data_IF_716748690806
#
_entry.id   IF_716748690806
#
_cell.length_a   1.000
_cell.length_b   1.000
_cell.length_c   1.000
_cell.angle_alpha   90.00
_cell.angle_beta   90.00
_cell.angle_gamma   90.00
#
_symmetry.space_group_name_H-M   'P 1'
#
loop_
_entity.id
_entity.type
_entity.pdbx_description
1 polymer ?
#
# COMPACT_ATOMS: atom_id res chain seq x y z
N UNK A 1 -9.90 17.32 -59.01
CA UNK A 1 -8.96 17.26 -59.82
C UNK A 1 -7.72 17.51 -58.70
N UNK A 2 -7.60 16.83 -57.50
CA UNK A 2 -5.87 17.55 -56.82
C UNK A 2 -5.76 16.14 -56.16
N UNK A 3 -4.91 15.08 -56.84
CA UNK A 3 -4.26 14.03 -56.61
C UNK A 3 -3.30 14.19 -55.50
N UNK A 4 -3.59 13.46 -54.59
CA UNK A 4 -2.37 13.35 -53.04
C UNK A 4 -1.83 12.26 -53.41
N UNK A 5 -0.38 12.51 -53.31
CA UNK A 5 0.66 11.37 -53.33
C UNK A 5 0.74 10.50 -52.04
N UNK A 6 0.50 9.11 -52.02
CA UNK A 6 0.68 8.48 -51.19
C UNK A 6 2.13 7.98 -51.33
N UNK A 7 3.14 8.29 -49.66
CA UNK A 7 4.08 7.26 -49.44
C UNK A 7 4.24 6.21 -49.10
N UNK A 8 5.34 5.12 -48.92
CA UNK A 8 4.72 3.22 -48.83
C UNK A 8 4.88 3.77 -47.43
N UNK A 9 3.60 2.42 -46.31
CA UNK A 9 4.15 1.75 -45.17
C UNK A 9 4.97 0.85 -45.50
N UNK A 10 5.91 0.79 -44.36
CA UNK A 10 6.62 -0.30 -43.93
C UNK A 10 5.86 -1.20 -42.92
N UNK A 11 5.79 -2.58 -43.10
CA UNK A 11 5.40 -3.50 -42.63
C UNK A 11 5.91 -3.69 -41.18
N UNK A 12 5.15 -3.72 -39.53
CA UNK A 12 5.79 -4.59 -38.47
C UNK A 12 4.69 -5.16 -38.23
N UNK A 13 4.36 -6.78 -38.72
CA UNK A 13 3.85 -7.58 -38.51
C UNK A 13 3.55 -7.89 -36.90
N UNK A 14 1.96 -7.49 -36.43
CA UNK A 14 1.41 -8.42 -35.16
C UNK A 14 1.44 -9.49 -35.95
N UNK A 15 1.83 -10.55 -35.07
CA UNK A 15 1.52 -12.32 -35.29
C UNK A 15 0.71 -12.30 -33.94
N UNK A 16 -0.94 -12.47 -34.41
CA UNK A 16 -2.07 -13.14 -33.41
C UNK A 16 -1.63 -14.25 -33.90
N UNK A 17 -1.73 -15.24 -33.39
CA UNK A 17 -2.08 -16.50 -33.59
C UNK A 17 -2.96 -17.70 -32.31
N UNK A 18 -4.01 -17.40 -32.12
CA UNK A 18 -5.03 -17.94 -31.40
C UNK A 18 -5.87 -18.87 -31.68
N UNK A 19 -5.89 -19.88 -31.02
CA UNK A 19 -6.96 -21.12 -30.71
C UNK A 19 -7.31 -22.52 -31.54
N UNK A 20 -6.85 -23.23 -31.24
CA UNK A 20 -7.73 -24.67 -31.06
C UNK A 20 -7.37 -25.90 -30.50
N UNK A 21 -8.05 -26.50 -29.81
CA UNK A 21 -8.22 -27.68 -28.89
C UNK A 21 -7.67 -28.15 -27.67
N UNK A 22 -8.05 -28.57 -26.59
CA UNK A 22 -8.62 -29.67 -25.82
C UNK A 22 -9.09 -29.28 -24.66
N UNK A 23 -10.78 -30.38 -25.01
CA UNK A 23 -12.09 -30.30 -23.65
C UNK A 23 -12.32 -31.84 -23.67
N UNK A 24 -12.19 -32.07 -22.65
CA UNK A 24 -12.79 -33.49 -22.21
C UNK A 24 -11.43 -35.01 -22.17
N UNK A 25 -10.85 -34.70 -20.88
CA UNK A 25 -11.36 -36.07 -20.01
C UNK A 25 -11.35 -36.15 -18.53
N UNK A 26 -12.34 -36.19 -17.70
CA UNK A 26 -12.23 -36.08 -16.56
C UNK A 26 -13.35 -37.02 -16.05
N UNK A 27 -12.70 -38.46 -16.26
CA UNK A 27 -13.44 -39.98 -15.44
C UNK A 27 -12.26 -40.89 -15.66
N UNK A 28 -12.63 -41.67 -14.42
CA UNK A 28 -11.40 -42.94 -14.30
C UNK A 28 -10.39 -42.71 -13.23
N UNK A 29 -10.50 -43.14 -12.15
CA UNK A 29 -9.58 -43.89 -11.58
C UNK A 29 -9.94 -44.39 -10.03
N UNK A 30 -11.11 -44.83 -9.97
CA UNK A 30 -11.15 -45.38 -8.80
C UNK A 30 -10.28 -47.09 -8.21
N UNK A 31 -9.73 -47.16 -7.31
CA UNK A 31 -9.08 -48.24 -6.82
C UNK A 31 -7.45 -48.68 -7.00
N UNK A 32 -7.03 -48.76 -6.14
CA UNK A 32 -5.90 -49.12 -5.31
C UNK A 32 -5.28 -49.04 -4.38
N UNK A 33 -5.72 -49.64 -3.82
CA UNK A 33 -5.17 -49.95 -1.84
C UNK A 33 -3.41 -50.37 -1.80
N UNK A 34 -2.57 -49.22 -1.17
CA UNK A 34 -1.39 -49.70 -0.47
C UNK A 34 -1.38 -49.14 0.67
N UNK A 35 -1.48 -49.58 2.25
CA UNK A 35 -1.39 -49.25 2.83
C UNK A 35 0.75 -48.86 3.48
N UNK A 36 0.82 -48.19 3.60
CA UNK A 36 2.34 -47.27 4.40
C UNK A 36 2.19 -46.77 5.35
N UNK A 37 2.51 -47.27 6.79
CA UNK A 37 2.45 -46.99 8.07
C UNK A 37 3.74 -45.09 8.20
N UNK A 38 2.22 -45.05 9.13
CA UNK A 38 2.74 -42.85 9.72
C UNK A 38 3.85 -43.34 10.76
N UNK A 39 5.01 -42.17 10.66
CA UNK A 39 5.42 -41.84 11.87
C UNK A 39 4.36 -40.76 12.60
N UNK A 40 4.45 -40.15 13.51
CA UNK A 40 3.55 -39.55 14.42
C UNK A 40 4.62 -38.70 14.34
N UNK A 41 4.43 -37.43 14.38
CA UNK A 41 4.66 -35.71 14.18
C UNK A 41 3.33 -34.94 13.71
N UNK A 42 2.78 -33.89 14.88
CA UNK A 42 1.59 -33.68 14.31
C UNK A 42 2.59 -32.10 14.55
N UNK A 43 2.28 -31.18 13.23
CA UNK A 43 2.88 -29.79 13.92
C UNK A 43 1.65 -28.86 13.79
N UNK A 44 1.32 -28.14 14.49
CA UNK A 44 0.13 -27.36 15.19
C UNK A 44 -0.07 -26.40 14.09
N UNK A 45 -1.23 -26.08 13.73
CA UNK A 45 -2.14 -25.12 12.45
C UNK A 45 -1.83 -23.63 13.70
N UNK A 46 -1.43 -22.18 12.76
CA UNK A 46 -2.40 -21.21 13.35
C UNK A 46 -3.49 -21.02 13.36
N UNK A 47 -3.97 -21.63 14.39
CA UNK A 47 -5.27 -21.84 14.88
C UNK A 47 -6.14 -20.39 14.85
N UNK A 48 -7.77 -19.96 14.86
CA UNK A 48 -8.01 -19.51 15.20
C UNK A 48 -8.72 -19.30 16.70
N UNK A 49 -8.40 -20.43 17.24
CA UNK A 49 -9.21 -20.92 18.49
C UNK A 49 -8.32 -20.40 19.60
N UNK A 50 -7.08 -19.91 20.12
CA UNK A 50 -6.71 -18.79 21.26
C UNK A 50 -7.30 -17.97 21.22
N UNK A 51 -8.24 -16.97 20.51
CA UNK A 51 -8.63 -15.74 20.68
C UNK A 51 -9.23 -15.65 22.22
N UNK A 52 -8.93 -14.81 23.16
CA UNK A 52 -9.79 -14.10 24.20
C UNK A 52 -10.98 -13.93 23.76
N UNK A 53 -12.38 -14.48 23.85
CA UNK A 53 -13.58 -13.71 23.36
C UNK A 53 -13.75 -12.72 24.59
N UNK A 54 -13.71 -11.50 24.23
CA UNK A 54 -13.86 -9.92 24.84
C UNK A 54 -15.13 -9.74 24.45
N UNK A 55 -16.35 -10.26 24.89
CA UNK A 55 -17.64 -9.85 24.39
C UNK A 55 -17.80 -8.20 25.69
N UNK A 56 -17.64 -7.35 25.01
CA UNK A 56 -17.88 -6.18 25.78
C UNK A 56 -18.08 -5.11 24.37
N UNK A 57 -19.26 -4.67 24.53
CA UNK A 57 -19.86 -3.81 23.43
C UNK A 57 -19.48 -2.81 23.87
N UNK A 58 -18.11 -1.56 23.48
CA UNK A 58 -18.00 0.31 24.15
C UNK A 58 -19.34 0.84 24.45
N UNK A 59 -19.42 0.93 25.72
CA UNK A 59 -20.66 1.76 26.39
C UNK A 59 -20.46 3.39 26.01
N UNK A 60 -21.18 4.53 25.23
CA UNK A 60 -20.82 5.91 25.08
C UNK A 60 -19.73 5.84 26.19
N UNK A 61 -19.34 5.88 27.42
CA UNK A 61 -18.56 6.24 27.69
C UNK A 61 -17.13 5.73 27.48
N UNK A 62 -16.90 4.96 27.00
CA UNK A 62 -15.69 4.03 26.82
C UNK A 62 -15.37 4.94 25.40
N UNK A 63 -16.50 5.45 24.41
CA UNK A 63 -15.80 6.47 23.53
C UNK A 63 -15.30 7.90 23.88
N UNK A 64 -15.85 8.43 25.18
CA UNK A 64 -15.54 9.63 25.30
C UNK A 64 -14.29 9.90 26.24
N UNK A 65 -14.15 8.61 26.85
CA UNK A 65 -12.56 8.34 27.59
C UNK A 65 -11.60 8.48 26.69
N UNK A 66 -11.83 7.27 25.72
CA UNK A 66 -10.64 7.40 24.36
C UNK A 66 -10.06 8.55 23.75
N UNK A 67 -11.25 9.27 23.53
CA UNK A 67 -11.05 10.19 22.78
C UNK A 67 -10.27 11.69 23.72
N UNK A 68 -10.28 11.40 25.22
CA UNK A 68 -9.82 12.04 26.41
C UNK A 68 -8.27 11.59 26.62
N UNK A 69 -7.99 10.52 26.58
CA UNK A 69 -6.65 9.84 26.41
C UNK A 69 -5.87 10.44 25.34
N UNK A 70 -6.81 10.12 23.56
CA UNK A 70 -5.84 10.90 22.70
C UNK A 70 -5.52 12.62 23.10
N UNK A 71 -6.71 13.30 23.44
CA UNK A 71 -6.60 14.47 23.31
C UNK A 71 -5.25 14.87 24.64
N UNK A 72 -4.86 13.96 25.74
CA UNK A 72 -3.42 14.23 26.20
C UNK A 72 -2.60 13.56 25.31
N UNK A 73 -2.07 12.69 24.61
CA UNK A 73 -1.21 12.36 23.74
C UNK A 73 -0.83 13.51 22.62
N UNK A 74 -1.62 14.31 21.92
CA UNK A 74 -1.81 15.00 21.54
C UNK A 74 -1.81 16.87 22.20
N UNK A 75 -0.81 17.26 22.62
CA UNK A 75 -1.07 18.71 23.16
C UNK A 75 -1.44 19.76 22.23
N UNK A 76 -1.99 20.52 23.22
CA UNK A 76 -3.17 21.45 22.47
C UNK A 76 -2.28 22.26 21.31
N UNK A 77 -3.24 22.07 19.91
CA UNK A 77 -3.43 23.16 18.97
C UNK A 77 -4.35 23.65 19.50
N UNK A 78 -4.56 25.29 20.01
CA UNK A 78 -5.15 25.96 20.54
C UNK A 78 -5.92 26.25 19.29
N UNK A 79 -7.18 26.72 18.35
CA UNK A 79 -7.72 26.91 17.98
C UNK A 79 -7.63 28.86 17.49
N UNK A 80 -7.22 29.49 16.22
CA UNK A 80 -7.16 30.41 16.07
C UNK A 80 -8.42 31.19 16.05
N UNK A 81 -8.52 31.82 17.52
CA UNK A 81 -9.39 32.68 17.74
C UNK A 81 -9.99 33.87 16.41
N UNK A 82 -11.26 33.65 16.22
CA UNK A 82 -11.74 34.77 15.32
C UNK A 82 -11.48 36.12 15.38
N UNK A 83 -10.88 36.60 14.41
CA UNK A 83 -10.46 37.97 14.85
C UNK A 83 -11.95 38.70 14.21
N UNK A 84 -12.78 39.44 15.24
CA UNK A 84 -14.01 40.40 15.03
C UNK A 84 -13.14 41.35 14.74
N UNK A 85 -13.62 41.56 13.80
CA UNK A 85 -13.36 43.44 13.31
C UNK A 85 -14.46 44.47 14.03
N UNK A 86 -14.39 44.96 14.69
CA UNK A 86 -14.97 46.09 15.39
C UNK A 86 -14.00 46.61 16.55
N UNK A 87 -14.02 47.71 16.01
CA UNK A 87 -14.54 48.81 17.25
C UNK A 87 -12.52 49.54 17.20
N UNK A 88 -12.10 50.19 16.24
CA UNK A 88 -11.12 51.26 16.76
C UNK A 88 -11.99 52.75 17.43
N UNK A 89 -11.23 52.93 18.01
CA UNK A 89 -11.74 54.00 18.96
C UNK A 89 -10.70 54.25 19.99
N UNK A 90 -10.05 55.18 20.27
CA UNK A 90 -9.50 56.61 21.60
C UNK A 90 -8.18 56.01 22.04
N UNK A 91 -7.06 57.04 21.84
CA UNK A 91 -6.09 58.00 22.29
C UNK A 91 -6.01 57.87 24.35
N UNK A 92 -4.24 57.71 24.00
CA UNK A 92 -3.59 58.55 24.96
C UNK A 92 -3.89 57.81 26.28
N UNK A 93 -2.21 58.17 27.07
CA UNK A 93 -1.01 58.79 27.14
C UNK A 93 0.02 58.39 28.41
N UNK A 94 1.06 58.40 28.59
CA UNK A 94 2.31 58.58 29.20
C UNK A 94 2.38 58.06 30.53
N UNK A 95 3.51 57.36 30.58
CA UNK A 95 5.16 58.22 31.39
C UNK A 95 4.53 57.69 32.92
N UNK A 96 5.54 56.51 33.35
CA UNK A 96 6.85 56.80 34.38
C UNK A 96 7.33 55.38 34.73
N UNK A 97 8.44 55.76 34.64
CA UNK A 97 9.88 55.21 35.84
C UNK A 97 10.22 55.03 36.73
N UNK A 98 10.03 55.15 37.72
CA UNK A 98 11.65 54.52 38.45
C UNK A 98 11.80 52.93 38.94
N UNK A 99 13.02 52.47 38.18
CA UNK A 99 14.38 52.14 38.67
C UNK A 99 14.49 50.97 40.02
N UNK A 100 15.36 50.05 38.98
CA UNK A 100 16.52 48.88 39.99
C UNK A 100 15.76 47.67 41.17
N UNK A 101 15.65 46.76 40.09
CA UNK A 101 16.70 45.28 40.37
C UNK A 101 16.60 44.59 39.23
N UNK A 102 18.13 44.52 38.68
CA UNK A 102 18.70 43.44 38.33
C UNK A 102 18.25 42.11 38.72
N UNK A 103 17.28 41.10 38.05
CA UNK A 103 17.37 39.55 38.21
C UNK A 103 17.18 38.95 36.65
N UNK A 104 18.42 38.59 36.38
CA UNK A 104 18.58 37.79 34.93
C UNK A 104 17.07 36.69 35.12
N UNK A 105 16.39 36.68 34.05
CA UNK A 105 15.46 35.37 33.48
C UNK A 105 16.70 34.33 33.74
N UNK A 106 16.46 33.47 34.71
CA UNK A 106 17.42 32.45 34.60
C UNK A 106 15.72 31.38 33.58
N UNK A 107 16.11 30.82 32.14
CA UNK A 107 15.38 30.05 31.88
C UNK A 107 14.91 28.68 32.77
N UNK A 108 13.60 28.51 33.27
CA UNK A 108 13.35 27.49 33.75
C UNK A 108 12.76 26.79 32.93
N UNK A 109 14.04 25.62 32.39
CA UNK A 109 13.42 24.35 32.10
C UNK A 109 12.12 23.36 32.51
N UNK A 110 10.91 23.74 32.12
CA UNK A 110 9.70 23.23 32.82
C UNK A 110 9.75 21.79 31.51
N UNK A 111 10.40 20.61 31.94
CA UNK A 111 10.55 19.73 31.41
C UNK A 111 9.18 18.81 32.34
N UNK A 112 8.28 19.31 31.79
CA UNK A 112 6.86 18.07 32.85
C UNK A 112 7.19 16.98 32.00
N UNK A 113 7.82 15.78 32.04
CA UNK A 113 8.26 14.64 31.87
C UNK A 113 7.05 13.95 32.39
N UNK A 114 5.56 13.68 31.55
CA UNK A 114 4.82 13.32 32.07
C UNK A 114 5.42 11.69 31.59
N UNK A 115 5.50 10.87 32.98
CA UNK A 115 5.88 9.80 33.41
C UNK A 115 4.66 8.74 33.49
N UNK A 116 4.04 8.49 32.84
CA UNK A 116 3.41 7.12 32.96
C UNK A 116 3.99 5.64 32.98
N UNK A 117 3.63 6.09 34.89
CA UNK A 117 4.27 4.09 35.59
C UNK A 117 3.68 3.14 34.89
N UNK A 118 3.52 3.23 33.29
CA UNK A 118 2.99 1.49 33.21
C UNK A 118 3.64 0.42 33.46
N UNK A 119 4.19 -0.97 33.43
CA UNK A 119 4.80 -1.64 33.44
C UNK A 119 4.92 -1.62 32.09
N UNK A 120 6.22 -2.36 32.02
CA UNK A 120 6.50 -2.50 29.95
C UNK A 120 4.99 -3.69 29.59
N UNK A 121 5.13 -4.55 30.46
CA UNK A 121 3.44 -5.54 30.33
C UNK A 121 2.15 -5.23 29.79
N UNK A 122 2.04 -4.43 31.00
CA UNK A 122 0.50 -3.73 30.61
C UNK A 122 0.67 -2.37 28.81
N UNK A 123 1.92 -1.69 28.62
CA UNK A 123 2.08 -1.03 28.00
C UNK A 123 1.89 -1.69 26.67
N UNK A 124 2.81 -3.11 26.62
CA UNK A 124 2.77 -4.10 25.66
C UNK A 124 0.82 -5.14 25.48
N UNK A 125 0.13 -5.36 26.31
CA UNK A 125 -0.87 -5.26 25.94
C UNK A 125 -1.74 -4.37 25.80
N UNK A 126 -1.65 -2.67 26.18
CA UNK A 126 -2.22 -1.73 25.58
C UNK A 126 -2.07 -1.75 24.21
N UNK A 127 -0.92 -1.60 23.80
CA UNK A 127 -0.26 -1.74 22.22
C UNK A 127 -1.10 -2.47 21.54
N UNK A 128 -1.44 -4.01 21.55
CA UNK A 128 -1.90 -5.09 21.51
C UNK A 128 -3.36 -5.02 20.64
N UNK A 129 -3.85 -4.21 21.47
CA UNK A 129 -5.66 -3.79 21.55
C UNK A 129 -5.64 -2.34 21.31
N UNK A 130 -4.78 -1.76 21.15
CA UNK A 130 -4.99 -0.45 20.33
C UNK A 130 -4.24 0.63 19.12
N UNK A 131 -5.41 0.11 17.57
CA UNK A 131 -5.18 0.69 16.81
C UNK A 131 -4.04 2.01 16.62
N UNK A 132 -3.95 2.90 17.20
CA UNK A 132 -3.73 4.05 17.43
C UNK A 132 -1.88 3.67 17.83
N UNK A 133 -1.56 3.38 18.95
CA UNK A 133 -0.74 2.81 19.43
C UNK A 133 0.44 2.11 18.43
N UNK A 134 -0.32 1.29 17.44
CA UNK A 134 0.18 0.45 16.17
C UNK A 134 0.56 1.85 15.67
N UNK A 135 -0.36 2.54 14.86
CA UNK A 135 0.07 3.33 13.99
C UNK A 135 1.19 4.49 14.58
N UNK A 136 1.06 4.66 15.76
CA UNK A 136 2.16 5.61 16.56
C UNK A 136 3.57 4.55 16.62
N UNK A 137 3.75 3.97 16.26
CA UNK A 137 5.16 2.83 16.23
C UNK A 137 5.80 2.73 14.94
N UNK A 138 5.12 3.69 13.88
CA UNK A 138 5.41 3.43 12.32
C UNK A 138 6.79 4.09 12.42
N UNK A 139 7.81 3.36 11.67
CA UNK A 139 8.99 4.31 11.57
C UNK A 139 9.03 5.06 10.98
N UNK A 140 8.23 5.90 9.76
CA UNK A 140 7.95 6.76 9.27
C UNK A 140 7.17 7.99 10.46
N UNK A 141 6.47 7.26 11.15
CA UNK A 141 5.18 8.06 12.44
C UNK A 141 5.65 9.86 11.96
N UNK A 142 6.71 9.73 12.81
CA UNK A 142 7.07 11.17 13.42
C UNK A 142 6.98 12.26 12.28
N UNK A 143 7.43 11.74 11.15
CA UNK A 143 8.17 12.90 9.63
C UNK A 143 6.90 12.72 9.07
N UNK A 144 5.91 11.88 8.97
CA UNK A 144 4.63 11.44 7.90
C UNK A 144 3.94 10.42 8.89
N UNK A 145 3.15 10.86 9.61
CA UNK A 145 1.91 10.57 10.60
C UNK A 145 0.69 10.01 9.29
N UNK A 146 0.43 8.95 10.04
CA UNK A 146 -0.91 8.38 9.93
C UNK A 146 -1.85 8.77 11.24
N UNK A 147 -3.12 9.73 10.41
CA UNK A 147 -4.20 9.68 11.28
C UNK A 147 -5.61 9.02 11.38
N UNK A 148 -6.34 9.03 12.33
CA UNK A 148 -7.77 8.39 11.77
C UNK A 148 -8.69 9.35 12.39
N UNK A 149 -9.70 9.65 11.38
CA UNK A 149 -11.06 10.75 11.91
C UNK A 149 -12.17 10.47 11.60
N UNK A 150 -13.18 10.33 12.19
CA UNK A 150 -14.26 10.18 11.81
C UNK A 150 -15.30 10.90 12.66
N UNK A 151 -16.12 11.52 12.16
CA UNK A 151 -17.11 12.77 12.55
C UNK A 151 -18.43 12.40 11.58
N UNK A 152 -18.73 11.06 11.15
CA UNK A 152 -19.84 10.95 10.26
C UNK A 152 -20.64 10.06 11.10
N UNK A 153 -20.19 8.50 12.06
CA UNK A 153 -20.99 7.71 12.67
C UNK A 153 -20.05 7.52 13.63
N UNK A 154 -20.64 6.09 14.39
CA UNK A 154 -20.05 5.57 15.91
C UNK A 154 -18.95 4.44 15.23
N UNK A 155 -18.39 4.11 13.96
CA UNK A 155 -17.98 2.61 13.11
C UNK A 155 -17.11 3.04 13.93
N UNK A 156 -15.91 1.86 14.21
CA UNK A 156 -14.16 1.59 14.89
C UNK A 156 -13.51 0.56 13.35
N UNK A 157 -12.60 -0.08 13.59
CA UNK A 157 -12.14 -1.10 13.28
C UNK A 157 -12.68 -2.01 13.58
N UNK A 158 -12.24 -3.49 12.67
CA UNK A 158 -12.86 -4.76 12.86
C UNK A 158 -12.74 -5.08 14.05
N UNK A 159 -13.01 -6.26 14.58
CA UNK A 159 -12.01 -6.70 15.86
C UNK A 159 -11.06 -7.25 15.54
N UNK A 160 -9.56 -7.28 16.45
CA UNK A 160 -8.65 -7.88 16.08
C UNK A 160 -8.09 -8.04 14.95
N UNK A 161 -8.19 -6.33 13.47
CA UNK A 161 -7.60 -5.61 12.95
C UNK A 161 -6.20 -4.65 13.51
N UNK A 162 -5.47 -5.22 12.81
CA UNK A 162 -3.71 -5.07 13.47
C UNK A 162 -2.99 -4.25 12.04
N UNK A 163 -2.32 -2.82 12.49
CA UNK A 163 -1.91 -1.95 11.50
C UNK A 163 -0.40 -2.47 11.33
N UNK A 164 0.00 -2.82 10.39
CA UNK A 164 1.60 -3.44 10.15
C UNK A 164 2.46 -2.44 9.18
N UNK A 165 3.51 -2.67 9.02
CA UNK A 165 3.91 -1.24 8.15
C UNK A 165 5.22 -2.32 7.53
N UNK A 166 5.43 -3.41 7.54
CA UNK A 166 5.28 -4.56 6.34
C UNK A 166 4.86 -6.26 6.27
N UNK A 167 4.82 -6.33 5.27
CA UNK A 167 4.45 -7.60 5.03
C UNK A 167 4.71 -9.05 5.78
N UNK A 168 4.04 -9.55 6.10
CA UNK A 168 4.85 -11.01 6.89
C UNK A 168 3.67 -12.43 6.30
N UNK A 169 5.48 -12.93 6.14
CA UNK A 169 5.37 -14.35 5.39
C UNK A 169 4.46 -15.28 6.11
N UNK A 170 3.62 -15.73 5.78
CA UNK A 170 2.72 -17.18 6.06
C UNK A 170 3.66 -18.33 5.89
N UNK A 171 3.10 -19.59 6.44
CA UNK A 171 3.42 -21.12 6.57
C UNK A 171 3.43 -21.27 5.01
N UNK A 172 4.19 -21.97 3.70
CA UNK A 172 5.02 -22.31 2.94
C UNK A 172 5.10 -21.36 1.62
N UNK A 173 5.56 -19.77 2.96
CA UNK A 173 5.86 -18.92 1.63
C UNK A 173 7.14 -18.58 2.53
N UNK A 174 8.17 -18.65 1.39
CA UNK A 174 9.63 -18.28 1.67
C UNK A 174 10.31 -17.14 0.99
N UNK A 175 11.21 -16.22 1.13
CA UNK A 175 12.49 -15.64 0.60
C UNK A 175 13.29 -16.63 -0.02
N UNK A 176 13.82 -15.56 -1.32
CA UNK A 176 15.15 -16.48 -1.67
C UNK A 176 16.38 -16.73 -0.55
N UNK A 177 16.87 -17.63 0.12
CA UNK A 177 17.96 -17.90 0.71
C UNK A 177 19.14 -16.94 0.18
N UNK A 178 19.99 -16.10 1.63
CA UNK A 178 21.00 -15.42 1.16
C UNK A 178 22.07 -15.30 0.48
N UNK A 179 21.94 -16.84 0.17
CA UNK A 179 22.95 -17.24 -0.73
C UNK A 179 22.87 -16.98 -2.48
N UNK A 180 21.67 -16.84 -2.25
CA UNK A 180 20.85 -16.46 -4.04
C UNK A 180 20.76 -14.96 -4.38
N UNK A 181 20.93 -14.06 -2.89
CA UNK A 181 20.54 -12.75 -3.19
C UNK A 181 22.01 -12.14 -3.65
N UNK A 182 21.66 -10.60 -5.15
CA UNK A 182 22.84 -9.91 -5.54
C UNK A 182 22.18 -9.06 -5.69
N UNK A 183 23.47 -8.32 -5.09
CA UNK A 183 23.17 -6.68 -4.92
C UNK A 183 24.00 -5.85 -6.14
N UNK A 184 23.76 -4.68 -6.44
CA UNK A 184 24.56 -4.20 -7.35
C UNK A 184 26.28 -3.91 -6.73
N UNK A 185 27.12 -3.56 -7.25
CA UNK A 185 28.25 -3.25 -6.91
C UNK A 185 28.58 -1.61 -7.40
N UNK A 186 27.42 -0.86 -7.70
CA UNK A 186 28.13 0.37 -7.86
C UNK A 186 28.77 1.11 -7.38
N UNK A 187 29.75 1.68 -7.64
CA UNK A 187 30.82 2.72 -6.81
C UNK A 187 30.25 3.85 -5.98
N UNK A 188 29.45 4.51 -6.74
CA UNK A 188 28.12 5.73 -6.43
C UNK A 188 26.89 5.47 -6.07
N UNK A 189 25.96 6.15 -5.57
CA UNK A 189 24.62 6.29 -5.95
C UNK A 189 24.07 6.70 -6.97
N UNK A 190 24.92 7.61 -7.81
CA UNK A 190 24.29 8.09 -8.93
C UNK A 190 24.53 6.99 -9.95
N UNK A 191 25.24 6.32 -9.59
CA UNK A 191 25.78 5.16 -10.42
C UNK A 191 24.52 3.97 -10.93
N UNK A 192 23.48 4.03 -9.87
CA UNK A 192 22.13 2.71 -9.86
C UNK A 192 21.19 3.42 -10.83
N UNK A 193 21.41 4.83 -11.11
CA UNK A 193 20.29 5.02 -12.35
C UNK A 193 20.45 4.44 -13.54
N UNK A 194 21.76 3.75 -14.26
CA UNK A 194 22.29 3.74 -15.28
C UNK A 194 22.34 1.90 -15.92
N UNK A 195 22.47 1.59 -16.69
CA UNK A 195 22.39 0.25 -17.13
C UNK A 195 23.60 -0.46 -16.67
N UNK A 196 24.33 0.47 -16.13
CA UNK A 196 26.04 -0.42 -15.13
C UNK A 196 25.31 -0.92 -13.97
N UNK A 197 24.32 -0.65 -13.69
CA UNK A 197 23.65 -1.27 -11.79
C UNK A 197 23.12 -2.82 -12.56
N UNK A 198 23.37 -3.27 -11.70
CA UNK A 198 22.66 -5.05 -11.94
C UNK A 198 21.44 -5.02 -11.32
N UNK A 199 21.16 -4.34 -10.58
CA UNK A 199 19.42 -3.91 -10.43
C UNK A 199 18.35 -3.73 -11.30
N UNK A 200 19.18 -3.28 -12.52
CA UNK A 200 18.65 -2.69 -13.68
C UNK A 200 18.12 -3.44 -14.68
N UNK A 201 18.94 -4.48 -14.83
CA UNK A 201 19.25 -5.45 -15.79
C UNK A 201 17.87 -6.28 -16.95
N UNK A 202 17.04 -5.94 -15.96
CA UNK A 202 15.44 -7.15 -16.60
C UNK A 202 14.77 -5.54 -16.95
N UNK A 203 15.40 -4.19 -17.12
CA UNK A 203 14.45 -3.62 -17.17
C UNK A 203 14.32 -3.19 -18.98
N UNK A 204 13.12 -3.42 -19.54
CA UNK A 204 12.85 -3.49 -20.56
C UNK A 204 12.93 -2.37 -21.73
N UNK A 205 13.49 -2.31 -22.70
CA UNK A 205 13.83 -1.04 -23.34
C UNK A 205 14.45 -0.28 -23.42
N UNK A 206 15.83 -0.75 -23.10
CA UNK A 206 17.00 -0.22 -22.98
C UNK A 206 17.78 -0.05 -24.87
N UNK A 207 17.15 0.88 -24.87
CA UNK A 207 17.74 0.65 -26.85
C UNK A 207 19.51 0.69 -26.77
N UNK A 208 19.80 -0.08 -27.58
CA UNK A 208 21.56 -0.63 -27.98
C UNK A 208 22.38 0.17 -28.67
N UNK A 209 21.64 1.81 -28.44
CA UNK A 209 22.15 2.74 -29.24
C UNK A 209 22.87 3.38 -28.33
N UNK A 210 24.27 3.19 -28.89
CA UNK A 210 25.26 3.89 -28.93
C UNK A 210 24.97 5.65 -28.79
N UNK A 211 24.94 6.06 -27.38
CA UNK A 211 24.11 7.52 -27.08
C UNK A 211 24.97 7.69 -25.86
N UNK A 212 24.78 9.03 -25.10
CA UNK A 212 25.08 9.70 -24.29
C UNK A 212 24.62 8.41 -22.70
N UNK A 213 24.88 8.15 -21.79
CA UNK A 213 24.68 7.17 -20.45
C UNK A 213 23.51 7.93 -20.18
N UNK A 214 22.01 7.13 -20.53
CA UNK A 214 20.78 7.77 -20.44
C UNK A 214 20.58 6.76 -18.96
N UNK A 215 19.61 7.35 -17.79
CA UNK A 215 19.21 7.29 -16.91
C UNK A 215 18.04 6.13 -16.80
N UNK A 216 17.87 4.60 -16.71
CA UNK A 216 17.13 3.87 -16.77
C UNK A 216 16.33 3.59 -15.66
N UNK A 217 17.01 3.83 -14.82
CA UNK A 217 16.05 4.11 -13.22
C UNK A 217 14.57 4.38 -13.41
N UNK A 218 13.69 3.80 -12.30
CA UNK A 218 12.12 4.32 -12.82
C UNK A 218 11.69 5.41 -12.22
N UNK A 219 12.83 6.42 -11.73
CA UNK A 219 12.50 7.63 -11.21
C UNK A 219 13.34 9.15 -11.31
N UNK A 220 12.96 9.95 -10.94
CA UNK A 220 13.37 11.63 -11.72
C UNK A 220 13.84 11.37 -10.34
N UNK A 221 15.61 11.83 -10.87
CA UNK A 221 16.74 12.01 -9.97
C UNK A 221 17.02 13.12 -9.47
N UNK A 222 16.36 14.35 -10.14
CA UNK A 222 16.80 15.71 -9.94
C UNK A 222 15.78 16.66 -9.74
N UNK A 223 15.51 17.53 -9.14
CA UNK A 223 14.56 19.27 -9.61
C UNK A 223 13.47 18.65 -8.37
N UNK A 224 12.63 19.71 -8.49
CA UNK A 224 11.20 19.39 -7.75
C UNK A 224 10.58 18.32 -7.38
N UNK A 225 10.25 17.52 -8.73
CA UNK A 225 9.87 15.68 -9.04
C UNK A 225 10.87 15.06 -8.69
N UNK A 226 12.34 15.04 -8.19
CA UNK A 226 13.19 13.90 -7.58
C UNK A 226 12.24 13.10 -6.67
N UNK A 227 12.25 11.48 -6.96
CA UNK A 227 11.98 10.77 -6.40
C UNK A 227 10.43 10.13 -6.79
N UNK A 228 9.65 11.18 -7.92
CA UNK A 228 8.64 10.65 -8.61
C UNK A 228 8.66 9.46 -9.48
N UNK A 229 7.94 8.66 -9.90
CA UNK A 229 8.24 8.17 -11.30
C UNK A 229 8.33 8.69 -12.88
N UNK A 230 9.35 8.48 -13.52
CA UNK A 230 9.17 8.72 -14.94
C UNK A 230 8.10 8.77 -15.38
N UNK A 231 7.53 9.75 -16.39
CA UNK A 231 6.55 9.70 -17.28
C UNK A 231 6.25 8.68 -18.20
N UNK A 232 7.06 8.30 -18.30
CA UNK A 232 6.99 7.01 -20.01
C UNK A 232 6.70 5.31 -18.88
N UNK A 233 7.36 5.13 -17.61
CA UNK A 233 6.92 4.57 -16.87
C UNK A 233 5.85 4.58 -16.01
N UNK A 234 4.91 5.93 -15.55
CA UNK A 234 3.77 5.86 -15.32
C UNK A 234 3.28 5.76 -16.03
N UNK A 235 3.14 6.25 -17.59
CA UNK A 235 2.24 5.31 -18.73
C UNK A 235 2.30 4.20 -19.27
N UNK A 236 3.06 3.66 -18.70
CA UNK A 236 3.38 1.94 -19.07
C UNK A 236 2.90 1.21 -17.61
N UNK A 237 2.73 -0.12 -17.36
CA UNK A 237 2.47 -1.18 -16.39
C UNK A 237 4.00 -1.95 -16.21
N UNK A 238 5.29 -1.44 -16.55
CA UNK A 238 6.35 -1.58 -16.48
C UNK A 238 6.69 -2.09 -15.24
N UNK A 239 7.91 -2.91 -14.75
CA UNK A 239 8.44 -3.08 -13.43
C UNK A 239 9.05 -2.24 -12.56
N UNK A 240 8.73 -2.12 -11.46
CA UNK A 240 10.02 -0.73 -11.07
C UNK A 240 10.93 -2.39 -10.07
N UNK A 241 12.34 -2.15 -10.58
CA UNK A 241 13.31 -2.39 -10.17
C UNK A 241 14.29 -1.87 -9.37
N UNK A 242 14.41 -2.03 -8.06
CA UNK A 242 15.28 -1.34 -7.32
C UNK A 242 16.30 -1.81 -6.21
N UNK A 243 16.80 -1.05 -6.20
CA UNK A 243 18.35 -2.00 -5.01
C UNK A 243 17.75 -2.11 -3.53
N UNK A 244 18.16 -2.70 -2.99
CA UNK A 244 17.91 -3.89 -2.04
C UNK A 244 19.03 -3.62 -1.00
N UNK A 245 19.07 -4.67 -0.47
CA UNK A 245 19.58 -4.32 1.18
C UNK A 245 21.20 -4.95 0.96
N UNK A 246 21.19 -5.89 -0.16
CA UNK A 246 22.25 -6.44 -0.76
C UNK A 246 23.48 -5.75 -1.82
N UNK A 247 23.00 -4.63 -1.92
CA UNK A 247 23.38 -3.37 -2.87
C UNK A 247 25.03 -2.55 -2.22
N UNK A 248 25.52 -2.62 -2.95
CA UNK A 248 26.89 -1.79 -2.12
C UNK A 248 26.22 0.02 -1.96
N UNK A 249 25.88 0.41 -2.62
CA UNK A 249 24.77 1.84 -2.83
C UNK A 249 24.28 2.08 -1.47
N UNK A 250 23.75 3.50 -1.00
CA UNK A 250 23.35 3.57 0.60
C UNK A 250 21.99 3.51 0.27
N UNK A 251 21.40 4.28 1.52
CA UNK A 251 19.87 4.26 1.86
C UNK A 251 19.42 5.38 0.94
N UNK A 252 20.22 6.35 1.01
CA UNK A 252 19.82 7.11 -0.26
C UNK A 252 19.76 7.62 -1.46
N UNK A 253 20.04 6.37 -2.02
CA UNK A 253 20.05 5.52 -3.49
C UNK A 253 19.14 6.37 -4.34
N UNK A 254 19.08 6.92 -5.11
CA UNK A 254 17.30 7.13 -6.27
C UNK A 254 16.54 5.94 -6.92
N UNK A 255 17.48 5.12 -6.43
CA UNK A 255 16.90 3.63 -7.00
C UNK A 255 16.09 2.85 -5.70
N UNK A 256 15.65 3.54 -4.32
CA UNK A 256 15.25 3.26 -3.56
C UNK A 256 13.69 4.00 -3.04
N UNK A 257 12.89 4.25 -3.42
CA UNK A 257 12.01 4.93 -3.42
C UNK A 257 11.26 4.40 -2.29
N UNK A 258 10.48 2.87 -2.60
CA UNK A 258 9.85 2.62 -1.92
C UNK A 258 10.14 1.45 -1.08
N UNK A 259 11.63 1.49 -0.56
CA UNK A 259 12.13 0.69 0.05
C UNK A 259 12.08 1.61 1.32
N UNK A 260 12.57 3.07 0.64
CA UNK A 260 12.58 3.71 2.02
C UNK A 260 11.21 4.10 2.41
N UNK A 261 9.96 3.51 2.06
CA UNK A 261 8.74 3.84 3.11
C UNK A 261 8.35 5.05 2.48
N UNK A 262 6.63 4.97 3.23
CA UNK A 262 6.35 6.50 3.22
C UNK A 262 6.34 7.52 3.29
N UNK A 263 6.27 9.14 2.89
CA UNK A 263 6.95 10.15 2.65
C UNK A 263 5.83 10.98 2.86
N UNK A 264 4.58 10.67 2.74
CA UNK A 264 3.55 11.18 2.76
C UNK A 264 2.33 10.89 4.15
N UNK A 265 2.18 11.99 4.41
CA UNK A 265 1.06 12.06 5.63
C UNK A 265 -0.37 11.57 5.37
N UNK A 266 -0.59 10.85 6.35
CA UNK A 266 -2.15 9.72 5.38
C UNK A 266 -2.88 9.92 6.69
N UNK A 267 -4.09 10.50 6.17
CA UNK A 267 -5.63 10.27 7.33
C UNK A 267 -6.75 9.21 6.69
N UNK A 268 -6.62 8.18 7.76
CA UNK A 268 -7.93 7.61 7.34
C UNK A 268 -9.11 8.27 7.54
N UNK A 269 -10.06 8.60 6.99
CA UNK A 269 -11.22 9.17 7.62
C UNK A 269 -12.57 8.62 7.02
N UNK A 270 -13.76 8.43 7.97
CA UNK A 270 -15.15 8.03 7.49
C UNK A 270 -15.58 9.03 6.54
N UNK A 271 -15.73 8.70 5.39
CA UNK A 271 -17.14 9.02 3.90
C UNK A 271 -18.14 8.96 4.74
N UNK A 272 -18.53 10.03 4.12
CA UNK A 272 -20.19 10.48 4.61
C UNK A 272 -20.91 10.07 3.36
N UNK A 273 -20.60 9.22 2.46
CA UNK A 273 -21.48 8.98 1.17
C UNK A 273 -21.63 7.06 1.55
N UNK A 274 -21.29 6.86 2.33
CA UNK A 274 -21.75 5.10 3.01
C UNK A 274 -20.52 4.34 2.28
N UNK A 275 -19.54 4.68 1.57
CA UNK A 275 -18.22 4.00 1.03
C UNK A 275 -17.68 3.37 2.44
N UNK A 276 -17.59 3.89 3.96
CA UNK A 276 -17.10 3.56 4.68
C UNK A 276 -15.86 4.11 4.97
N UNK A 277 -14.65 3.50 5.55
CA UNK A 277 -13.53 4.34 5.46
C UNK A 277 -12.99 4.48 4.36
N UNK A 278 -12.09 5.49 4.03
CA UNK A 278 -11.41 6.20 3.03
C UNK A 278 -10.04 6.57 3.63
N UNK A 279 -9.08 6.95 2.19
CA UNK A 279 -7.85 7.45 2.98
C UNK A 279 -7.53 9.22 2.12
N UNK A 280 -7.03 9.84 2.61
CA UNK A 280 -6.63 11.30 2.10
C UNK A 280 -5.29 11.77 2.65
N UNK A 281 -4.44 12.69 2.28
CA UNK A 281 -3.40 13.25 2.66
C UNK A 281 -3.72 14.76 2.83
N UNK A 282 -2.79 15.17 4.18
CA UNK A 282 -3.25 16.43 4.44
C UNK A 282 -2.22 17.63 3.94
N UNK A 283 -1.30 16.79 2.60
CA UNK A 283 -0.47 17.44 1.70
C UNK A 283 -1.06 17.24 0.41
N UNK A 284 -0.55 18.23 -0.83
CA UNK A 284 -0.17 17.54 -1.88
C UNK A 284 0.29 17.03 -2.40
N UNK A 285 0.22 15.79 -3.06
CA UNK A 285 1.09 14.78 -3.41
C UNK A 285 1.38 14.72 -5.09
N UNK A 286 2.40 14.61 -5.62
CA UNK A 286 2.30 15.01 -7.22
C UNK A 286 2.29 13.80 -8.05
N UNK A 287 1.66 14.19 -9.17
CA UNK A 287 1.91 12.90 -10.38
C UNK A 287 3.00 12.33 -10.57
N UNK A 288 3.04 10.88 -10.22
CA UNK A 288 4.30 9.92 -9.88
C UNK A 288 5.00 9.57 -8.62
N UNK A 289 4.26 10.69 -7.65
CA UNK A 289 5.04 10.28 -6.65
C UNK A 289 4.19 8.64 -5.46
N UNK A 290 5.28 8.56 -5.09
CA UNK A 290 4.95 7.34 -4.07
C UNK A 290 4.55 7.47 -3.04
N UNK A 291 3.39 6.78 -2.42
CA UNK A 291 2.08 6.91 -1.67
C UNK A 291 2.80 6.02 -0.31
N UNK A 292 2.43 4.74 -0.49
CA UNK A 292 2.92 3.49 0.69
C UNK A 292 2.61 2.25 -0.38
N UNK A 293 2.70 1.06 0.23
CA UNK A 293 2.70 -0.34 -0.32
C UNK A 293 1.72 -0.65 0.50
N UNK A 294 0.53 -1.78 -0.08
CA UNK A 294 -0.56 -2.38 0.05
C UNK A 294 0.32 -3.67 0.96
N UNK A 295 0.14 -3.77 2.22
CA UNK A 295 0.80 -4.64 2.91
C UNK A 295 -0.52 -5.78 4.07
N UNK A 296 -0.19 -6.81 3.80
CA UNK A 296 -0.47 -7.87 5.09
C UNK A 296 -0.13 -9.17 5.20
N UNK A 297 -0.88 -10.21 5.42
CA UNK A 297 -0.24 -11.49 5.33
C UNK A 297 -0.27 -12.41 4.00
N UNK A 298 0.86 -12.34 3.46
CA UNK A 298 1.67 -13.08 2.28
C UNK A 298 1.39 -14.81 2.14
N UNK A 299 0.40 -15.41 1.44
CA UNK A 299 -0.31 -16.56 1.86
C UNK A 299 0.33 -17.11 0.66
N UNK A 300 -0.25 -18.65 0.58
CA UNK A 300 -0.36 -19.69 -0.75
C UNK A 300 -1.78 -19.29 -1.81
N UNK A 301 -2.05 -19.96 -2.27
CA UNK A 301 -3.18 -19.72 -3.42
C UNK A 301 -3.77 -20.51 -2.62
N UNK A 302 -3.44 -21.83 -2.02
CA UNK A 302 -4.25 -22.84 -1.31
C UNK A 302 -4.94 -22.28 -0.05
N UNK A 303 -4.34 -21.40 0.88
CA UNK A 303 -4.05 -20.39 2.01
C UNK A 303 -5.55 -19.82 1.49
N UNK A 304 -5.50 -18.79 0.57
CA UNK A 304 -6.47 -18.21 0.36
C UNK A 304 -7.47 -18.75 -0.37
N UNK A 305 -7.76 -19.86 -1.22
CA UNK A 305 -8.65 -20.68 -1.24
C UNK A 305 -9.67 -21.09 -0.02
N UNK A 306 -8.83 -21.82 0.58
CA UNK A 306 -9.57 -21.59 1.75
C UNK A 306 -10.17 -20.63 2.94
N UNK A 307 -9.43 -19.63 2.71
CA UNK A 307 -9.63 -18.53 3.17
C UNK A 307 -11.14 -17.89 2.36
N UNK A 308 -10.99 -18.03 1.02
CA UNK A 308 -12.06 -17.49 0.24
C UNK A 308 -13.59 -18.45 0.87
N UNK A 309 -13.47 -19.82 0.99
CA UNK A 309 -14.54 -21.27 1.43
C UNK A 309 -15.08 -21.05 2.68
N UNK A 310 -13.94 -20.39 3.73
CA UNK A 310 -14.32 -20.48 4.74
C UNK A 310 -15.12 -18.96 5.46
N UNK A 311 -14.98 -17.73 4.52
CA UNK A 311 -15.82 -16.42 4.86
C UNK A 311 -17.04 -16.85 4.86
N UNK A 312 -17.43 -16.67 5.84
CA UNK A 312 -19.10 -16.63 6.15
C UNK A 312 -19.98 -15.22 5.06
N UNK A 313 -19.28 -14.22 4.45
CA UNK A 313 -19.49 -13.57 4.08
C UNK A 313 -18.59 -13.48 2.70
N UNK A 314 -18.51 -14.65 1.71
CA UNK A 314 -17.39 -14.74 0.55
C UNK A 314 -17.36 -13.53 -0.58
N UNK A 315 -18.58 -12.95 -0.56
CA UNK A 315 -18.97 -11.79 -0.96
C UNK A 315 -17.95 -10.27 -0.68
N UNK A 316 -17.20 -10.29 0.35
CA UNK A 316 -16.23 -9.31 1.02
C UNK A 316 -15.05 -10.05 0.70
N UNK A 317 -14.59 -11.18 1.33
CA UNK A 317 -13.22 -11.51 1.44
C UNK A 317 -12.54 -11.07 -0.09
N UNK A 318 -12.96 -11.28 -1.64
CA UNK A 318 -12.43 -11.06 -2.41
C UNK A 318 -11.70 -9.19 -2.75
N UNK A 319 -12.32 -8.10 -1.85
CA UNK A 319 -11.71 -7.21 -1.53
C UNK A 319 -10.42 -7.20 -0.91
N UNK A 320 -10.02 -7.95 0.06
CA UNK A 320 -8.88 -7.49 0.69
C UNK A 320 -7.47 -8.38 0.36
N UNK A 321 -7.92 -9.29 -0.94
CA UNK A 321 -6.81 -9.84 -1.27
C UNK A 321 -5.96 -9.19 -2.60
N UNK A 322 -5.01 -9.47 -2.95
CA UNK A 322 -3.88 -8.93 -3.88
C UNK A 322 -3.53 -10.02 -4.45
N UNK A 323 -3.24 -10.65 -5.60
CA UNK A 323 -2.18 -11.60 -6.00
C UNK A 323 -1.19 -10.85 -6.57
N UNK A 324 0.23 -11.77 -6.36
CA UNK A 324 1.40 -11.40 -6.98
C UNK A 324 1.57 -12.31 -8.09
N UNK A 325 1.05 -11.75 -9.31
CA UNK A 325 0.92 -12.93 -10.59
C UNK A 325 1.97 -11.72 -11.57
N UNK A 326 2.63 -10.92 -10.95
CA UNK A 326 3.53 -10.27 -11.81
C UNK A 326 4.32 -10.90 -12.64
N UNK A 327 4.93 -11.99 -12.26
CA UNK A 327 5.57 -12.66 -13.14
C UNK A 327 5.77 -13.67 -12.88
N UNK A 328 4.29 -14.56 -12.98
CA UNK A 328 3.74 -15.63 -13.16
C UNK A 328 3.58 -16.01 -14.23
N UNK A 329 4.60 -17.11 -14.73
CA UNK A 329 4.56 -17.48 -16.32
C UNK A 329 5.16 -19.07 -16.40
N UNK A 330 4.11 -19.89 -16.68
CA UNK A 330 4.16 -21.36 -17.13
C UNK A 330 5.20 -21.63 -17.40
N UNK A 331 5.81 -20.72 -18.46
CA UNK A 331 7.22 -21.41 -19.68
C UNK A 331 8.44 -20.86 -18.26
N UNK A 332 8.62 -20.35 -16.95
CA UNK A 332 9.72 -20.02 -16.38
C UNK A 332 10.50 -21.14 -15.74
N UNK A 333 11.62 -20.82 -15.40
CA UNK A 333 12.46 -22.10 -14.84
C UNK A 333 12.68 -21.64 -13.00
N UNK A 334 12.15 -20.64 -13.05
CA UNK A 334 11.24 -20.93 -11.35
C UNK A 334 10.29 -21.31 -11.11
N UNK A 335 10.62 -22.61 -10.55
CA UNK A 335 9.27 -23.15 -10.26
C UNK A 335 8.44 -22.28 -9.31
N UNK A 336 8.81 -21.51 -8.33
CA UNK A 336 8.08 -19.92 -8.34
C UNK A 336 7.26 -19.56 -8.34
N UNK A 337 7.33 -19.46 -10.13
CA UNK A 337 6.42 -18.79 -11.02
C UNK A 337 5.93 -18.92 -11.72
N UNK A 338 6.02 -20.73 -11.96
CA UNK A 338 5.17 -21.49 -12.38
C UNK A 338 3.92 -21.80 -12.24
N UNK A 339 3.64 -21.80 -10.83
CA UNK A 339 2.35 -22.40 -10.36
C UNK A 339 1.16 -21.36 -9.96
N UNK A 340 0.36 -21.65 -9.42
CA UNK A 340 -0.31 -20.62 -8.93
C UNK A 340 0.14 -19.28 -8.15
N UNK A 341 -0.10 -18.37 -8.14
CA UNK A 341 0.83 -16.96 -7.57
C UNK A 341 0.27 -17.31 -5.70
N UNK A 342 0.87 -17.03 -5.43
CA UNK A 342 1.45 -15.87 -3.90
C UNK A 342 0.21 -14.97 -3.80
N UNK A 343 -0.46 -14.56 -3.03
CA UNK A 343 -1.80 -13.42 -2.30
C UNK A 343 -1.38 -12.48 -1.09
N UNK A 344 -1.19 -11.30 -1.16
CA UNK A 344 -1.16 -10.36 0.07
C UNK A 344 -3.11 -10.26 0.85
N UNK A 345 -3.22 -10.51 1.56
CA UNK A 345 -4.61 -10.93 2.68
C UNK A 345 -4.59 -9.67 3.57
N UNK A 346 -4.90 -8.64 3.26
CA UNK A 346 -5.31 -7.34 4.29
C UNK A 346 -6.32 -7.47 5.12
N UNK A 347 -7.26 -8.56 5.30
CA UNK A 347 -8.79 -8.62 6.08
C UNK A 347 -8.30 -7.86 7.49
N UNK A 348 -7.71 -8.50 8.23
CA UNK A 348 -6.95 -8.73 9.25
C UNK A 348 -5.46 -7.85 9.87
N UNK A 349 -4.63 -7.84 9.21
CA UNK A 349 -3.48 -7.02 9.06
C UNK A 349 -3.01 -6.03 8.09
N UNK A 350 -2.96 -5.27 8.23
CA UNK A 350 -2.68 -4.32 6.50
C UNK A 350 -1.66 -2.83 7.11
N UNK A 351 -1.81 -2.43 6.72
CA UNK A 351 -1.19 -0.72 6.61
C UNK A 351 -2.85 0.13 5.95
N UNK A 352 -2.12 1.73 6.09
CA UNK A 352 -3.32 2.22 5.65
C UNK A 352 -4.02 2.25 4.49
N UNK A 353 -3.06 1.32 3.40
CA UNK A 353 -3.41 1.33 2.13
C UNK A 353 -5.01 0.72 1.57
N UNK A 354 -5.08 -0.49 2.81
CA UNK A 354 -6.32 -1.50 2.82
C UNK A 354 -7.48 -0.74 2.76
N UNK A 355 -7.67 0.89 3.19
CA UNK A 355 -8.59 1.65 3.21
C UNK A 355 -9.04 2.48 2.22
N UNK A 356 -7.77 2.29 1.14
CA UNK A 356 -8.14 3.38 -0.14
C UNK A 356 -9.55 2.19 -1.24
N UNK A 357 -10.13 3.46 -1.02
CA UNK A 357 -11.53 3.15 -1.94
C UNK A 357 -11.38 2.88 -3.57
N UNK A 358 -12.07 2.34 -4.25
CA UNK A 358 -12.12 2.34 -5.26
C UNK A 358 -12.79 3.82 -5.86
N UNK A 359 -12.01 3.80 -7.10
CA UNK A 359 -12.93 4.73 -8.12
C UNK A 359 -12.65 3.85 -9.54
N UNK A 360 -13.47 4.25 -10.39
CA UNK A 360 -13.21 4.09 -12.34
C UNK A 360 -12.97 5.11 -12.89
N UNK A 361 -12.34 6.46 -12.22
CA UNK A 361 -11.24 7.47 -12.42
C UNK A 361 -10.48 7.54 -11.32
N UNK A 362 -10.06 6.73 -11.12
CA UNK A 362 -8.84 7.42 -9.81
C UNK A 362 -7.37 7.76 -9.83
N UNK A 363 -7.27 7.67 -8.81
CA UNK A 363 -5.72 8.79 -8.95
C UNK A 363 -4.91 8.08 -8.19
N UNK A 364 -4.74 7.03 -7.92
CA UNK A 364 -3.81 6.13 -7.60
C UNK A 364 -3.75 5.02 -9.04
N UNK A 365 -2.48 4.02 -8.66
CA UNK A 365 -2.25 2.99 -9.43
C UNK A 365 -1.20 1.97 -8.72
N UNK A 366 -1.03 0.83 -8.66
CA UNK A 366 -0.38 -0.54 -8.19
C UNK A 366 1.02 -0.28 -9.73
N UNK A 367 2.19 -0.52 -8.52
CA UNK A 367 3.10 -0.51 -9.79
C UNK A 367 3.68 -1.80 -8.77
N UNK A 368 3.98 -2.83 -9.05
CA UNK A 368 5.25 -4.17 -8.73
C UNK A 368 6.36 -3.92 -8.99
N UNK A 369 7.08 -3.65 -7.74
CA UNK A 369 8.35 -3.12 -6.60
C UNK A 369 8.79 -4.68 -6.73
N UNK A 370 10.10 -4.59 -6.97
CA UNK A 370 11.33 -5.42 -6.90
C UNK A 370 12.17 -5.31 -6.47
N UNK A 371 12.95 -5.44 -5.27
CA UNK A 371 13.89 -5.29 -4.53
C UNK A 371 15.13 -6.95 -5.35
N UNK A 372 15.30 -7.08 -4.77
CA UNK A 372 16.06 -8.29 -5.15
C UNK A 372 15.35 -9.64 -6.33
N UNK A 373 16.14 -10.10 -7.33
CA UNK A 373 15.81 -10.24 -8.35
C UNK A 373 15.41 -11.92 -8.19
N UNK A 374 15.68 -12.44 -7.19
CA UNK A 374 15.69 -13.58 -6.77
C UNK A 374 13.83 -13.93 -5.63
N UNK A 375 13.68 -12.82 -5.57
CA UNK A 375 12.45 -12.38 -5.16
C UNK A 375 10.95 -11.94 -5.44
N UNK A 376 10.85 -12.07 -6.68
CA UNK A 376 10.11 -11.72 -8.12
C UNK A 376 8.77 -12.36 -7.45
N UNK A 377 8.66 -13.30 -7.01
CA UNK A 377 7.54 -14.16 -6.48
C UNK A 377 6.35 -13.64 -5.24
N UNK A 378 7.39 -12.71 -4.65
CA UNK A 378 7.35 -11.65 -3.12
C UNK A 378 7.39 -10.29 -3.55
N UNK A 379 6.93 -9.95 -4.89
CA UNK A 379 7.01 -8.72 -4.97
C UNK A 379 6.54 -7.67 -4.33
N UNK A 380 6.64 -6.61 -4.42
CA UNK A 380 5.95 -5.06 -3.10
C UNK A 380 4.76 -5.04 -4.40
N UNK A 381 3.69 -4.33 -3.55
CA UNK A 381 2.61 -3.86 -4.08
C UNK A 381 2.70 -2.52 -4.17
N UNK A 382 3.33 -1.69 -5.06
CA UNK A 382 3.63 -0.38 -4.70
C UNK A 382 2.30 1.02 -5.30
N UNK A 383 1.62 1.76 -4.46
CA UNK A 383 1.27 2.86 -5.06
C UNK A 383 1.75 4.07 -5.39
N UNK A 384 1.50 4.42 -6.45
CA UNK A 384 2.12 5.67 -6.66
C UNK A 384 0.53 6.72 -7.53
N UNK A 385 0.96 7.92 -7.56
CA UNK A 385 0.00 8.60 -7.64
C UNK A 385 -0.09 9.07 -9.16
N UNK A 386 -0.83 8.90 -10.40
CA UNK A 386 -0.96 9.09 -11.69
C UNK A 386 -1.68 10.17 -12.03
N UNK A 387 -1.71 10.91 -11.25
CA UNK A 387 -2.36 12.38 -11.03
C UNK A 387 -1.80 13.49 -10.22
N UNK A 388 -1.73 14.73 -10.29
CA UNK A 388 -1.60 15.97 -8.94
C UNK A 388 -3.15 15.65 -8.32
N UNK A 389 -2.73 15.17 -7.06
CA UNK A 389 -3.23 15.09 -5.67
C UNK A 389 -3.88 16.49 -5.04
N UNK A 390 -4.72 16.90 -4.49
CA UNK A 390 -4.58 18.11 -3.69
C UNK A 390 -4.67 17.97 -2.44
N UNK A 391 -4.52 18.15 -1.40
CA UNK A 391 -4.65 18.18 -0.13
C UNK A 391 -6.05 17.99 0.32
N UNK A 392 -5.87 17.07 1.21
CA UNK A 392 -7.81 16.52 1.80
C UNK A 392 -8.52 15.75 -0.04
N UNK A 393 -8.28 15.29 -0.65
CA UNK A 393 -8.42 14.90 -1.68
C UNK A 393 -8.64 13.33 -1.64
N UNK A 394 -9.46 12.26 -1.25
CA UNK A 394 -9.92 10.99 -1.64
C UNK A 394 -8.53 10.68 -2.52
N UNK A 395 -8.27 9.60 -1.92
CA UNK A 395 -7.01 8.65 -2.73
C UNK A 395 -8.02 7.78 -2.72
N UNK A 396 -8.01 7.14 -3.98
CA UNK A 396 -8.63 6.05 -4.93
C UNK A 396 -8.00 5.52 -5.88
N UNK A 397 -7.44 3.96 -6.46
CA UNK A 397 -7.55 2.73 -7.55
C UNK A 397 -8.37 2.64 -7.95
N UNK A 398 -8.51 1.91 -9.15
CA UNK A 398 -9.00 0.68 -9.62
C UNK A 398 -8.49 -0.78 -9.23
N UNK A 399 -9.54 -1.25 -8.89
CA UNK A 399 -9.42 -2.32 -7.90
C UNK A 399 -9.17 -3.75 -8.68
N UNK A 400 -9.48 -3.22 -10.47
CA UNK A 400 -9.50 -4.26 -11.65
C UNK A 400 -8.41 -3.57 -12.46
N UNK A 401 -8.17 -2.70 -12.44
CA UNK A 401 -7.08 -2.01 -13.35
C UNK A 401 -7.40 -2.14 -14.61
N UNK A 402 -8.79 -1.42 -14.94
CA UNK A 402 -9.04 -1.69 -16.43
C UNK A 402 -9.56 -2.99 -16.86
N UNK A 403 -9.21 -3.79 -16.40
CA UNK A 403 -9.44 -5.48 -16.88
C UNK A 403 -10.79 -5.81 -16.92
N UNK A 404 -11.24 -5.40 -17.94
CA UNK A 404 -13.17 -5.41 -18.19
C UNK A 404 -13.61 -7.00 -18.71
N UNK A 405 -12.86 -7.64 -18.91
CA UNK A 405 -13.36 -9.59 -19.18
C UNK A 405 -11.76 -10.46 -19.17
N UNK A 406 -12.11 -10.74 -18.14
CA UNK A 406 -11.69 -12.26 -18.59
C UNK A 406 -13.18 -13.17 -18.08
N UNK A 407 -13.74 -12.92 -17.78
CA UNK A 407 -14.90 -13.38 -17.54
C UNK A 407 -16.05 -14.08 -18.44
N UNK A 408 -15.72 -12.94 -19.73
CA UNK A 408 -16.70 -12.50 -20.88
C UNK A 408 -16.20 -13.66 -21.75
N UNK A 409 -15.56 -14.60 -21.72
CA UNK A 409 -15.22 -15.56 -23.04
C UNK A 409 -16.01 -16.97 -22.82
N UNK A 410 -16.61 -17.33 -21.23
CA UNK A 410 -17.96 -18.09 -21.41
C UNK A 410 -19.29 -17.47 -21.30
N UNK A 411 -19.76 -17.28 -22.87
CA UNK A 411 -21.02 -16.99 -22.89
C UNK A 411 -22.12 -17.17 -22.09
N UNK A 412 -21.90 -17.30 -21.22
CA UNK A 412 -23.05 -17.18 -19.65
C UNK A 412 -23.14 -15.99 -19.00
N UNK A 413 -22.90 -14.87 -19.31
CA UNK A 413 -22.91 -13.78 -18.54
C UNK A 413 -24.51 -13.51 -18.80
N UNK A 414 -25.35 -14.01 -17.69
CA UNK A 414 -26.71 -13.65 -17.70
C UNK A 414 -27.06 -13.92 -15.86
N UNK A 415 -26.15 -14.19 -15.41
CA UNK A 415 -26.59 -14.84 -14.24
C UNK A 415 -25.47 -13.94 -12.75
N UNK A 416 -24.77 -13.42 -12.53
CA UNK A 416 -24.24 -12.77 -11.66
C UNK A 416 -24.51 -11.82 -10.85
N UNK A 417 -25.44 -10.57 -11.92
CA UNK A 417 -25.37 -9.22 -11.20
C UNK A 417 -26.41 -9.74 -9.06
N UNK A 418 -26.63 -10.68 -9.12
CA UNK A 418 -27.23 -10.50 -7.92
C UNK A 418 -26.06 -10.43 -6.89
N UNK A 419 -24.85 -10.30 -6.37
CA UNK A 419 -23.75 -11.12 -5.61
C UNK A 419 -22.37 -9.79 -5.64
N UNK A 420 -22.65 -9.32 -6.77
CA UNK A 420 -21.64 -7.83 -7.15
C UNK A 420 -22.14 -6.74 -6.36
N UNK A 421 -21.18 -6.08 -5.55
CA UNK A 421 -20.74 -4.90 -4.97
C UNK A 421 -21.18 -3.37 -5.62
N UNK A 422 -22.45 -3.04 -5.57
CA UNK A 422 -22.62 -1.80 -6.43
C UNK A 422 -21.36 -0.94 -5.92
N UNK A 423 -20.99 0.07 -7.00
CA UNK A 423 -19.91 0.96 -7.30
C UNK A 423 -20.25 2.63 -6.93
N UNK A 424 -19.73 2.76 -5.81
CA UNK A 424 -20.43 4.57 -5.24
C UNK A 424 -19.00 5.15 -5.59
N UNK A 425 -18.24 5.58 -6.66
CA UNK A 425 -17.25 6.28 -6.71
C UNK A 425 -17.56 7.53 -6.92
N UNK A 426 -19.38 7.72 -8.05
CA UNK A 426 -19.28 8.95 -8.36
C UNK A 426 -18.82 9.31 -9.71
N UNK A 427 -17.97 8.57 -10.21
CA UNK A 427 -16.56 8.62 -11.66
C UNK A 427 -18.27 9.15 -12.79
N UNK A 428 -18.06 9.81 -14.07
CA UNK A 428 -18.93 10.12 -15.15
C UNK A 428 -19.33 8.87 -15.25
N UNK A 429 -17.96 8.46 -15.88
CA UNK A 429 -17.88 6.89 -16.57
C UNK A 429 -17.90 5.48 -15.70
N UNK A 430 -18.19 5.60 -15.02
CA UNK A 430 -18.70 4.45 -13.62
C UNK A 430 -19.00 3.02 -13.91
N UNK A 431 -18.37 2.28 -14.09
CA UNK A 431 -18.82 0.58 -14.33
C UNK A 431 -19.61 -0.07 -13.79
N UNK A 432 -20.44 0.88 -12.41
CA UNK A 432 -21.82 0.48 -11.94
C UNK A 432 -21.43 -0.79 -10.74
N UNK A 433 -20.24 -1.50 -10.78
CA UNK A 433 -19.94 -3.09 -9.54
C UNK A 433 -18.35 -2.88 -9.56
N UNK A 434 -17.88 -3.11 -8.83
CA UNK A 434 -16.57 -3.08 -7.82
C UNK A 434 -15.58 -3.62 -8.87
N UNK A 435 -16.13 -5.04 -9.26
CA UNK A 435 -15.18 -6.13 -9.85
C UNK A 435 -15.68 -6.53 -10.79
#
# INVERSE_FOLDING_TARGET
MVKVKRAPKSMIGVNRGMVARARALSALLSTSHLQLSKPKTQPQPCDDRDRPRAQTQPTKMAVEDMRERHRLYHGTVKPAHQLDLSVFNSRRSVSRHPSIAKVQPQRQKDNEEVVFLYDTQSLEKEKENCNWCELAQFTTHSDYPVTVTNNVDDATFPDGFHFIEHSILCEGVSRAEAGFKMGCECSNDGDCEYRGCYCLQDVEGGNNKMGPAKKINAYLSKGPKAGCLRKDILDSRLVLYECHDSCACSKNCSNRIVEQGRKVPLEIFRTADGRGWGVRSSVTINQGQFVDTYVGEIITSAEAQRRREESRVAQRKDVYLFALDKFSDPDSIDERLTGPCLEVDGEFMAGPTRFINHSCEPNLRIFARVGDHADKHVHDLAFFAIDDIPAGEELTFDYVDGLEGDLAEDGKVQKHHKDMTECLCGAPNCRKFLW
#
